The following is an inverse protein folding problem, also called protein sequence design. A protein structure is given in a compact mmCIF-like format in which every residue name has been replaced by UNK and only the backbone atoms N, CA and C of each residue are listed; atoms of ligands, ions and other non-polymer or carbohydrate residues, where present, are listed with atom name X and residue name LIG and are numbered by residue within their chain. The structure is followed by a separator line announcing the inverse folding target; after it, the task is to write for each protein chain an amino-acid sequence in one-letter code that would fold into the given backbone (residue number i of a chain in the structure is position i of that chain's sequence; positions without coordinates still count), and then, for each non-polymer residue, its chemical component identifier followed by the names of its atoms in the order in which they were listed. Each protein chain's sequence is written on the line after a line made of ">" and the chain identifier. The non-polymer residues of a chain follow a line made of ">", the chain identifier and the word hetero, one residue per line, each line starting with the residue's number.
data_IF_091494881530
#
_entry.id   IF_091494881530
#
_cell.length_a   1.000
_cell.length_b   1.000
_cell.length_c   1.000
_cell.angle_alpha   90.00
_cell.angle_beta   90.00
_cell.angle_gamma   90.00
#
_symmetry.space_group_name_H-M   'P 1'
#
loop_
_entity.id
_entity.type
_entity.pdbx_description
1 polymer ?
#
# COMPACT_ATOMS: atom_id res chain seq x y z
N UNK A 1 21.36 -21.93 -19.71
CA UNK A 1 21.58 -21.30 -18.59
C UNK A 1 22.49 -20.17 -18.79
N UNK A 2 22.19 -19.29 -18.42
CA UNK A 2 23.19 -17.94 -18.53
C UNK A 2 23.75 -17.82 -16.86
N UNK A 3 25.25 -17.51 -16.83
CA UNK A 3 25.43 -16.96 -15.45
C UNK A 3 25.77 -15.61 -14.71
N UNK A 4 24.33 -14.93 -15.32
CA UNK A 4 24.55 -13.45 -14.66
C UNK A 4 23.41 -13.39 -13.26
N UNK A 5 22.70 -14.70 -13.11
CA UNK A 5 21.46 -14.47 -12.26
C UNK A 5 22.03 -13.77 -10.89
N UNK A 6 22.83 -13.78 -10.40
CA UNK A 6 23.21 -13.26 -9.26
C UNK A 6 24.25 -12.05 -9.04
N UNK A 7 23.62 -10.92 -8.44
CA UNK A 7 24.51 -10.07 -8.15
C UNK A 7 23.84 -8.60 -8.30
N UNK A 8 22.49 -8.21 -8.57
CA UNK A 8 22.04 -6.83 -8.55
C UNK A 8 20.89 -6.73 -7.97
N UNK A 9 21.25 -6.60 -6.42
CA UNK A 9 19.78 -5.99 -5.46
C UNK A 9 19.61 -4.35 -5.86
N UNK A 10 17.83 -4.37 -6.40
CA UNK A 10 17.17 -3.63 -7.26
C UNK A 10 17.79 -2.07 -6.65
N UNK A 11 17.75 -1.06 -6.54
CA UNK A 11 18.52 0.67 -6.42
C UNK A 11 17.28 0.70 -5.23
N UNK A 12 16.30 0.56 -5.38
CA UNK A 12 14.96 1.17 -4.02
C UNK A 12 15.18 0.07 -2.84
N UNK A 13 15.62 -1.23 -2.92
CA UNK A 13 16.28 -1.95 -2.25
C UNK A 13 17.18 -1.03 -1.28
N UNK A 14 18.54 -1.13 -1.63
CA UNK A 14 19.36 -0.08 -1.19
C UNK A 14 18.92 1.00 -0.25
N UNK A 15 18.18 1.75 -0.95
CA UNK A 15 17.74 3.04 -0.64
C UNK A 15 16.80 2.62 1.40
N UNK A 16 15.77 1.81 0.45
CA UNK A 16 14.85 1.02 1.97
C UNK A 16 15.91 0.65 3.03
N UNK A 17 17.30 -0.17 2.29
CA UNK A 17 18.20 -1.28 3.68
C UNK A 17 18.97 0.34 4.18
N UNK A 18 19.37 1.12 3.80
CA UNK A 18 20.02 2.41 3.81
C UNK A 18 19.40 3.00 5.22
N UNK A 19 18.00 3.55 4.84
CA UNK A 19 16.96 4.39 5.37
C UNK A 19 16.29 3.10 6.91
N UNK A 20 16.43 1.72 6.67
CA UNK A 20 16.06 0.95 7.50
C UNK A 20 17.35 0.64 8.59
N UNK A 21 18.42 0.64 7.82
CA UNK A 21 19.96 0.40 9.12
C UNK A 21 20.34 2.42 9.43
N UNK A 22 19.78 2.85 9.01
CA UNK A 22 19.52 4.44 9.72
C UNK A 22 18.76 4.61 10.91
N UNK A 23 17.31 3.64 10.91
CA UNK A 23 16.83 3.18 12.23
C UNK A 23 17.61 2.46 13.56
N UNK A 24 18.66 2.16 12.87
CA UNK A 24 19.27 0.75 14.31
C UNK A 24 19.56 1.72 15.47
N UNK A 25 20.85 3.03 15.08
CA UNK A 25 20.71 3.99 16.11
C UNK A 25 20.10 4.37 17.01
N UNK A 26 18.84 4.60 15.90
CA UNK A 26 17.87 5.14 16.79
C UNK A 26 16.89 4.27 17.96
N UNK A 27 16.91 2.67 17.70
CA UNK A 27 16.82 1.71 18.90
C UNK A 27 17.57 1.61 19.78
N UNK A 28 18.89 1.59 19.42
CA UNK A 28 19.76 1.36 20.40
C UNK A 28 19.49 2.45 21.64
N UNK A 29 19.40 3.87 21.01
CA UNK A 29 19.55 4.98 22.02
C UNK A 29 18.15 4.78 22.69
N UNK A 30 17.06 4.29 22.36
CA UNK A 30 15.76 4.03 22.73
C UNK A 30 15.89 3.14 24.20
N UNK A 31 16.91 2.13 23.99
CA UNK A 31 17.34 0.91 24.61
C UNK A 31 17.94 1.36 26.04
N UNK A 32 18.96 2.34 25.84
CA UNK A 32 19.69 2.81 26.42
C UNK A 32 18.56 4.06 27.47
N UNK A 33 17.96 5.00 27.13
CA UNK A 33 16.87 5.30 27.75
C UNK A 33 15.77 5.02 29.14
N UNK A 34 15.18 4.09 28.14
CA UNK A 34 14.39 3.65 29.51
C UNK A 34 15.26 2.86 30.06
N UNK A 35 16.29 2.55 30.94
CA UNK A 35 17.13 1.76 31.53
C UNK A 35 17.30 2.72 33.12
N UNK A 36 17.70 4.34 32.13
CA UNK A 36 18.43 5.32 33.37
C UNK A 36 17.71 6.60 32.67
N UNK A 37 16.43 7.06 33.76
CA UNK A 37 15.45 8.15 33.18
C UNK A 37 16.24 9.59 34.18
N UNK A 38 16.34 10.68 33.40
CA UNK A 38 15.21 11.89 33.87
C UNK A 38 15.68 12.41 32.35
N UNK A 39 15.12 12.16 31.83
CA UNK A 39 15.43 12.36 29.85
C UNK A 39 14.54 13.16 29.30
N UNK A 40 14.00 14.65 29.51
CA UNK A 40 13.45 15.17 28.37
C UNK A 40 13.90 15.83 27.48
N UNK A 41 15.04 16.43 27.70
CA UNK A 41 16.64 16.52 26.20
C UNK A 41 16.67 15.35 24.98
N UNK A 42 16.89 14.50 25.74
CA UNK A 42 17.28 13.18 24.68
C UNK A 42 15.98 12.80 24.09
N UNK A 43 14.56 12.49 24.78
CA UNK A 43 13.23 12.65 24.16
C UNK A 43 13.10 13.49 22.70
N UNK A 44 12.94 14.62 23.01
CA UNK A 44 12.80 16.06 22.34
C UNK A 44 13.87 15.68 21.15
N UNK A 45 14.92 15.41 21.08
CA UNK A 45 15.75 15.54 20.33
C UNK A 45 15.55 14.14 19.07
N UNK A 46 15.42 12.82 19.96
CA UNK A 46 14.42 11.88 19.38
C UNK A 46 13.32 12.14 18.30
N UNK A 47 12.45 12.66 18.66
CA UNK A 47 11.15 13.37 18.39
C UNK A 47 11.63 14.05 17.09
N UNK A 48 12.34 15.27 16.44
CA UNK A 48 12.91 16.04 15.93
C UNK A 48 13.46 14.53 14.86
N UNK A 49 14.49 14.19 15.02
CA UNK A 49 14.85 13.23 13.78
C UNK A 49 14.41 12.59 13.15
N UNK A 50 13.48 11.78 14.02
CA UNK A 50 12.45 10.70 13.77
C UNK A 50 11.37 11.32 12.63
N UNK A 51 10.92 12.59 13.23
CA UNK A 51 10.13 13.39 12.31
C UNK A 51 10.88 14.21 10.85
N UNK A 52 11.86 14.76 10.71
CA UNK A 52 12.83 14.54 9.90
C UNK A 52 13.12 13.62 8.76
N UNK A 53 13.50 12.51 8.63
CA UNK A 53 13.56 11.05 8.56
C UNK A 53 11.97 10.83 7.63
N UNK A 54 11.20 10.78 8.59
CA UNK A 54 9.41 10.65 7.90
C UNK A 54 9.38 11.75 6.86
N UNK A 55 9.72 12.83 7.10
CA UNK A 55 9.65 13.60 6.02
C UNK A 55 10.09 13.72 4.84
N UNK A 56 11.49 13.66 5.18
CA UNK A 56 12.27 12.56 3.87
C UNK A 56 11.50 11.64 2.52
N UNK A 57 11.20 10.93 3.76
CA UNK A 57 10.66 9.67 2.74
C UNK A 57 9.24 9.88 2.09
N UNK A 58 8.58 10.72 2.53
CA UNK A 58 7.83 11.38 1.95
C UNK A 58 8.02 12.17 0.82
N UNK A 59 9.13 12.98 0.92
CA UNK A 59 9.44 13.95 -0.24
C UNK A 59 9.82 12.88 -1.21
N UNK A 60 10.90 11.99 -0.93
CA UNK A 60 11.26 10.76 -2.04
C UNK A 60 9.99 10.14 -2.46
N UNK A 61 8.89 9.72 -1.91
CA UNK A 61 7.71 8.48 -2.57
C UNK A 61 7.21 9.91 -3.62
N UNK A 62 6.75 10.76 -3.03
CA UNK A 62 6.68 12.09 -3.70
C UNK A 62 6.90 12.41 -5.32
N UNK A 63 8.54 12.32 -5.07
CA UNK A 63 9.27 12.37 -6.39
C UNK A 63 9.34 11.44 -7.36
N UNK A 64 8.91 9.92 -7.22
CA UNK A 64 9.20 8.87 -7.60
C UNK A 64 7.33 9.10 -8.49
N UNK A 65 6.65 9.17 -7.63
CA UNK A 65 4.96 9.29 -8.20
C UNK A 65 4.93 10.44 -9.31
N UNK A 66 5.53 11.35 -8.93
CA UNK A 66 6.01 12.89 -10.17
C UNK A 66 6.05 12.14 -11.42
N UNK A 67 7.23 11.56 -11.23
CA UNK A 67 8.32 11.02 -12.20
C UNK A 67 7.59 10.23 -13.13
N UNK A 68 7.21 8.70 -12.25
CA UNK A 68 5.90 7.97 -12.76
C UNK A 68 5.25 8.57 -13.80
N UNK A 69 3.98 9.58 -12.86
CA UNK A 69 3.28 9.70 -13.84
C UNK A 69 3.69 10.80 -15.02
N UNK A 70 5.03 11.57 -15.22
CA UNK A 70 5.57 11.83 -16.26
C UNK A 70 5.74 10.83 -17.72
N UNK A 71 6.35 9.75 -16.97
CA UNK A 71 6.79 8.57 -18.04
C UNK A 71 5.33 8.18 -18.52
N UNK A 72 4.20 8.20 -17.69
CA UNK A 72 2.57 7.77 -18.12
C UNK A 72 1.90 8.79 -19.39
N UNK A 73 2.48 10.08 -19.09
CA UNK A 73 1.75 10.67 -19.78
C UNK A 73 2.73 11.08 -20.99
N UNK A 74 3.76 11.13 -21.09
CA UNK A 74 4.88 10.22 -22.37
C UNK A 74 4.59 9.34 -22.97
N UNK A 75 3.40 8.21 -23.22
CA UNK A 75 3.49 7.09 -23.27
C UNK A 75 4.31 6.25 -23.33
N UNK A 76 4.88 6.34 -22.08
CA UNK A 76 6.33 5.58 -22.10
C UNK A 76 5.67 4.62 -21.11
N UNK A 77 5.02 4.07 -20.47
CA UNK A 77 3.84 3.11 -19.59
C UNK A 77 4.00 1.93 -20.84
N UNK A 78 4.37 0.91 -20.22
CA UNK A 78 4.58 -0.80 -20.49
C UNK A 78 6.00 -0.46 -21.85
N UNK A 79 6.84 0.14 -22.29
CA UNK A 79 8.15 0.21 -23.04
C UNK A 79 9.26 0.51 -21.98
N UNK A 80 9.84 -0.87 -21.62
CA UNK A 80 10.95 -0.71 -21.18
C UNK A 80 10.36 -0.86 -19.58
N UNK A 81 10.78 -2.14 -18.55
CA UNK A 81 10.70 -2.28 -17.48
C UNK A 81 11.99 -1.25 -16.66
N UNK A 82 11.77 -0.38 -15.14
CA UNK A 82 12.38 0.19 -15.23
C UNK A 82 13.97 0.37 -14.78
N UNK A 83 14.35 -1.14 -15.02
CA UNK A 83 15.71 -1.30 -14.59
C UNK A 83 16.41 -2.17 -16.07
N UNK A 84 15.82 -2.19 -17.55
CA UNK A 84 15.95 -2.66 -18.77
C UNK A 84 16.44 -1.72 -19.62
N UNK A 85 17.95 -1.16 -19.79
CA UNK A 85 18.15 -0.08 -20.11
C UNK A 85 18.79 -0.98 -21.55
N UNK A 86 17.87 -1.42 -23.02
CA UNK A 86 18.73 -1.29 -23.77
C UNK A 86 18.78 -0.08 -25.01
N UNK A 87 19.89 -0.05 -25.26
CA UNK A 87 20.32 1.34 -26.66
C UNK A 87 19.10 2.10 -27.27
N UNK A 88 18.14 1.10 -27.66
CA UNK A 88 17.35 1.35 -27.81
C UNK A 88 16.04 2.83 -27.74
N UNK A 89 16.35 3.17 -26.31
CA UNK A 89 15.67 4.32 -25.71
C UNK A 89 16.02 5.49 -26.16
N UNK A 90 17.51 5.90 -26.10
CA UNK A 90 18.34 7.18 -26.82
C UNK A 90 17.90 7.14 -27.91
N UNK A 91 17.32 6.12 -29.31
CA UNK A 91 17.13 6.32 -30.55
C UNK A 91 16.16 6.94 -30.79
N UNK A 92 15.30 6.85 -30.08
CA UNK A 92 13.38 7.12 -29.45
C UNK A 92 13.70 9.16 -29.25
N UNK A 93 14.57 9.35 -28.59
CA UNK A 93 14.73 10.35 -27.77
C UNK A 93 15.28 11.25 -28.85
N UNK A 94 15.79 10.80 -30.41
CA UNK A 94 16.64 11.33 -31.21
C UNK A 94 15.34 12.30 -31.80
N UNK A 95 14.81 12.10 -32.17
CA UNK A 95 13.35 12.22 -33.32
C UNK A 95 12.51 13.80 -33.22
N UNK A 96 13.22 14.12 -34.33
CA UNK A 96 12.46 15.86 -34.24
C UNK A 96 10.89 15.65 -33.64
N UNK A 97 10.66 16.62 -32.86
CA UNK A 97 9.37 16.55 -32.01
C UNK A 97 8.09 16.98 -33.32
N UNK A 98 8.37 17.05 -34.56
CA UNK A 98 7.43 17.16 -35.63
C UNK A 98 6.46 15.91 -36.11
N UNK A 99 7.30 15.00 -35.68
CA UNK A 99 6.90 13.43 -36.38
C UNK A 99 6.12 12.54 -35.30
N UNK A 100 6.28 13.06 -33.99
CA UNK A 100 4.99 12.79 -32.76
C UNK A 100 3.79 13.04 -32.94
N UNK A 101 2.98 11.85 -33.65
CA UNK A 101 1.18 12.81 -33.85
C UNK A 101 1.07 12.51 -32.34
N UNK A 102 0.26 13.20 -31.54
CA UNK A 102 -1.15 12.94 -30.61
C UNK A 102 -1.61 12.09 -30.37
N UNK A 103 -1.47 10.65 -29.97
CA UNK A 103 -2.04 9.70 -29.75
C UNK A 103 -3.61 9.68 -28.79
N UNK A 104 -3.89 10.98 -28.38
CA UNK A 104 -5.09 11.16 -27.80
C UNK A 104 -6.21 10.96 -29.18
N UNK A 105 -6.19 10.79 -30.31
CA UNK A 105 -7.00 10.20 -31.32
C UNK A 105 -6.99 8.78 -31.22
N UNK A 106 -6.16 7.98 -31.01
CA UNK A 106 -6.03 6.43 -31.35
C UNK A 106 -6.95 5.95 -30.75
N UNK A 107 -8.11 6.03 -29.36
CA UNK A 107 -8.80 5.52 -28.89
C UNK A 107 -10.33 5.85 -28.30
N UNK A 108 -10.74 6.70 -29.54
CA UNK A 108 -11.89 7.47 -29.56
C UNK A 108 -12.76 6.25 -30.52
N UNK A 109 -13.76 5.34 -29.61
CA UNK A 109 -14.59 4.78 -30.55
C UNK A 109 -15.45 5.27 -31.28
N UNK A 110 -16.52 4.89 -31.85
CA UNK A 110 -17.50 6.16 -33.35
C UNK A 110 -17.94 6.98 -32.35
N UNK A 111 -18.45 6.88 -31.12
CA UNK A 111 -19.72 7.84 -30.34
C UNK A 111 -19.25 8.79 -29.59
N UNK A 112 -18.83 10.23 -29.71
CA UNK A 112 -18.16 11.47 -28.95
C UNK A 112 -19.22 11.77 -28.13
N UNK A 113 -19.22 11.99 -26.99
CA UNK A 113 -19.79 13.07 -26.18
C UNK A 113 -18.92 13.48 -25.36
N UNK A 114 -18.66 14.52 -25.36
CA UNK A 114 -17.66 15.38 -24.48
C UNK A 114 -18.73 15.90 -23.58
N UNK A 115 -18.54 15.06 -21.99
CA UNK A 115 -18.50 16.42 -21.19
C UNK A 115 -17.33 16.79 -20.55
N UNK A 116 -17.52 18.25 -20.62
CA UNK A 116 -16.56 19.17 -20.31
C UNK A 116 -16.24 19.34 -18.77
N UNK A 117 -15.54 19.36 -17.88
CA UNK A 117 -15.18 20.36 -16.36
C UNK A 117 -13.94 19.55 -16.21
N UNK A 118 -12.91 20.54 -15.60
CA UNK A 118 -11.49 19.93 -15.37
C UNK A 118 -11.35 18.83 -14.66
N UNK A 119 -11.11 17.89 -15.50
CA UNK A 119 -10.29 16.53 -14.78
C UNK A 119 -8.82 17.22 -14.71
N UNK A 120 -8.54 16.81 -13.01
CA UNK A 120 -7.32 16.49 -13.08
C UNK A 120 -6.26 15.36 -13.30
N UNK A 121 -5.31 14.95 -14.09
CA UNK A 121 -5.01 14.13 -14.11
C UNK A 121 -5.49 12.86 -14.03
N UNK A 122 -6.50 12.17 -14.09
CA UNK A 122 -7.22 10.98 -13.72
C UNK A 122 -5.64 9.86 -13.73
N UNK A 123 -5.79 9.28 -12.16
CA UNK A 123 -4.92 8.41 -11.79
C UNK A 123 -5.32 6.99 -12.53
N UNK A 124 -4.57 6.05 -12.87
CA UNK A 124 -5.01 4.96 -13.62
C UNK A 124 -5.98 4.32 -12.77
N UNK A 125 -6.85 3.94 -12.44
CA UNK A 125 -8.09 2.89 -12.59
C UNK A 125 -7.34 1.63 -11.35
N UNK A 126 -7.51 1.88 -10.30
CA UNK A 126 -7.23 1.09 -9.39
C UNK A 126 -7.30 -0.77 -9.25
N UNK A 127 -8.47 -1.07 -10.83
CA UNK A 127 -8.69 -2.18 -11.56
C UNK A 127 -7.79 -2.32 -12.44
N UNK A 128 -6.64 -1.39 -12.71
CA UNK A 128 -5.61 -1.62 -13.89
C UNK A 128 -4.72 -2.31 -13.66
N UNK A 129 -4.61 -2.26 -12.15
CA UNK A 129 -3.33 -2.56 -11.42
C UNK A 129 -3.12 -3.81 -10.26
N UNK A 130 -4.69 -4.14 -10.63
CA UNK A 130 -4.59 -5.19 -9.92
C UNK A 130 -3.77 -6.43 -10.29
N UNK A 131 -3.44 -7.15 -9.30
CA UNK A 131 -3.04 -8.91 -9.50
C UNK A 131 -4.11 -9.42 -9.38
N UNK A 132 -3.98 -10.82 -10.15
CA UNK A 132 -4.94 -11.85 -10.30
C UNK A 132 -5.73 -12.07 -9.08
N UNK A 133 -5.34 -12.10 -7.94
CA UNK A 133 -5.36 -12.53 -6.72
C UNK A 133 -5.95 -11.79 -5.98
N UNK A 134 -6.27 -9.87 -6.10
CA UNK A 134 -7.09 -9.07 -6.20
C UNK A 134 -8.27 -9.00 -6.06
N UNK A 135 -8.75 -8.50 -4.68
CA UNK A 135 -10.17 -8.66 -4.44
C UNK A 135 -10.49 -7.23 -3.87
N UNK A 136 -12.24 -6.87 -4.04
CA UNK A 136 -12.54 -6.02 -3.50
C UNK A 136 -13.57 -5.98 -2.71
N UNK A 137 -13.87 -4.89 -1.81
CA UNK A 137 -15.36 -5.56 -1.22
C UNK A 137 -15.52 -3.85 -0.47
N UNK A 138 -16.92 -3.60 -0.91
CA UNK A 138 -17.66 -1.97 -0.62
C UNK A 138 -17.75 -2.19 1.19
N UNK A 139 -17.74 -1.19 1.98
CA UNK A 139 -17.17 -1.33 3.11
C UNK A 139 -17.68 0.31 3.81
N UNK A 140 -18.87 0.63 4.00
CA UNK A 140 -19.22 1.94 3.94
C UNK A 140 -18.50 3.51 3.73
N UNK A 141 -18.65 2.61 1.96
CA UNK A 141 -18.48 3.85 0.43
C UNK A 141 -17.22 3.67 0.55
N UNK A 142 -15.99 2.81 0.93
CA UNK A 142 -14.77 2.79 0.40
C UNK A 142 -15.13 1.01 -0.29
N UNK A 143 -14.45 1.48 -1.73
CA UNK A 143 -13.70 0.11 -2.02
C UNK A 143 -12.92 -0.76 -1.44
N UNK A 144 -12.70 -1.41 -0.47
CA UNK A 144 -10.88 -1.89 0.11
C UNK A 144 -10.68 -3.23 -0.92
N UNK A 145 -9.78 -2.76 -1.31
CA UNK A 145 -8.30 -3.81 -1.45
C UNK A 145 -7.96 -5.08 -0.62
N UNK A 146 -8.44 -6.43 -0.96
CA UNK A 146 -8.01 -7.25 0.32
C UNK A 146 -7.56 -8.43 -0.82
N UNK A 147 -6.71 -9.25 -0.39
CA UNK A 147 -6.33 -10.70 -0.66
C UNK A 147 -6.68 -11.62 0.19
N UNK A 148 -6.55 -12.48 0.47
CA UNK A 148 -6.57 -13.88 0.74
C UNK A 148 -5.78 -15.23 0.24
N UNK A 149 -5.55 -16.11 1.04
CA UNK A 149 -4.57 -17.08 1.28
C UNK A 149 -5.97 -18.38 1.65
N UNK A 150 -6.33 -19.35 0.93
CA UNK A 150 -6.60 -20.77 1.81
C UNK A 150 -5.89 -21.35 1.75
N UNK A 151 -6.31 -21.95 3.01
CA UNK A 151 -5.13 -23.99 3.32
C UNK A 151 -5.75 -24.73 2.55
N UNK A 152 -4.58 -25.16 2.00
CA UNK A 152 -4.88 -26.41 0.86
C UNK A 152 -5.04 -28.32 1.56
N UNK A 153 -6.45 -28.12 1.31
CA UNK A 153 -7.43 -29.15 1.33
C UNK A 153 -8.64 -28.62 1.64
N UNK A 154 -9.71 -29.73 2.24
CA UNK A 154 -11.21 -28.94 2.73
C UNK A 154 -10.97 -28.67 3.78
N UNK A 155 -11.94 -27.04 4.09
CA UNK A 155 -11.88 -26.60 4.77
C UNK A 155 -12.46 -27.41 5.84
N UNK A 156 -12.62 -27.29 7.38
CA UNK A 156 -13.09 -27.90 8.22
C UNK A 156 -14.93 -27.37 7.95
N UNK A 157 -15.48 -28.11 8.65
CA UNK A 157 -16.57 -27.10 8.54
C UNK A 157 -16.92 -26.45 9.55
N UNK A 158 -17.35 -25.36 8.93
CA UNK A 158 -16.91 -23.49 9.50
C UNK A 158 -15.85 -23.17 9.82
N UNK A 159 -14.40 -23.92 9.29
CA UNK A 159 -13.94 -23.17 9.23
C UNK A 159 -13.03 -21.83 8.73
N UNK A 160 -14.47 -21.83 7.34
CA UNK A 160 -15.15 -20.40 6.56
C UNK A 160 -14.84 -19.11 7.06
N UNK A 161 -15.60 -19.37 8.39
CA UNK A 161 -15.43 -18.13 9.08
C UNK A 161 -15.22 -17.59 10.27
N UNK A 162 -14.06 -18.33 10.24
CA UNK A 162 -12.55 -18.09 11.05
C UNK A 162 -10.98 -18.14 9.90
N UNK A 163 -10.47 -16.40 10.45
CA UNK A 163 -9.54 -16.31 9.80
C UNK A 163 -8.63 -15.23 10.71
N UNK A 164 -7.21 -15.55 10.24
CA UNK A 164 -6.36 -14.86 10.75
C UNK A 164 -5.94 -13.53 9.51
N UNK A 165 -6.72 -12.04 10.29
CA UNK A 165 -6.24 -10.91 9.57
C UNK A 165 -5.03 -9.92 9.56
N UNK A 166 -4.25 -9.79 8.93
CA UNK A 166 -3.09 -9.54 8.63
C UNK A 166 -3.38 -7.84 8.67
N UNK A 167 -2.57 -6.87 9.44
CA UNK A 167 -2.65 -5.39 9.28
C UNK A 167 -1.37 -5.04 9.35
N UNK A 168 -1.42 -4.09 8.34
CA UNK A 168 0.00 -3.72 7.55
C UNK A 168 -0.13 -2.24 8.63
N UNK A 169 1.41 -1.35 8.65
CA UNK A 169 1.30 -0.22 9.30
C UNK A 169 1.45 1.10 8.25
N UNK A 170 1.86 2.26 7.90
CA UNK A 170 2.54 3.08 7.21
C UNK A 170 3.51 2.94 6.54
N UNK A 171 2.42 3.51 4.89
CA UNK A 171 3.63 2.77 3.89
C UNK A 171 3.38 1.11 3.49
N UNK A 172 3.04 0.48 4.15
CA UNK A 172 2.54 -0.94 3.97
C UNK A 172 1.40 -0.94 2.91
N UNK A 173 1.25 -2.26 2.81
CA UNK A 173 -0.59 -2.46 2.34
C UNK A 173 -0.36 -4.69 2.15
N UNK A 174 -1.23 -4.52 1.07
CA UNK A 174 -1.32 -6.07 1.01
C UNK A 174 0.02 -6.83 0.96
N UNK A 175 0.97 -6.13 -0.09
CA UNK A 175 1.74 -6.54 -0.71
C UNK A 175 2.45 -6.62 0.28
N UNK A 176 3.03 -6.57 1.49
CA UNK A 176 3.81 -6.87 2.59
C UNK A 176 4.10 -7.98 3.47
N UNK A 177 2.58 -8.72 2.99
CA UNK A 177 2.61 -10.17 3.57
C UNK A 177 2.42 -11.17 2.09
N UNK A 178 2.61 -11.01 1.30
CA UNK A 178 2.56 -11.95 0.10
C UNK A 178 3.74 -13.07 0.28
N UNK A 179 4.61 -13.17 1.40
CA UNK A 179 5.11 -14.26 1.25
C UNK A 179 4.93 -15.19 2.46
N UNK A 180 4.72 -14.55 3.55
CA UNK A 180 3.60 -15.29 4.54
C UNK A 180 2.34 -16.05 4.42
N UNK A 181 1.66 -15.19 3.86
CA UNK A 181 0.18 -15.28 3.46
C UNK A 181 0.05 -16.99 3.33
N UNK A 182 0.26 -17.53 2.41
CA UNK A 182 0.03 -18.81 2.08
C UNK A 182 0.65 -19.78 2.64
N UNK A 183 2.24 -20.00 3.51
CA UNK A 183 2.39 -20.93 4.72
C UNK A 183 1.73 -20.62 6.07
N UNK A 184 0.57 -19.70 6.46
CA UNK A 184 0.26 -19.00 7.81
C UNK A 184 -1.01 -19.73 6.99
N UNK A 185 -1.49 -19.53 6.08
CA UNK A 185 -2.95 -20.34 5.63
C UNK A 185 -2.77 -22.05 6.19
N UNK A 186 -1.66 -22.19 5.18
CA UNK A 186 -1.28 -23.70 4.95
C UNK A 186 -1.11 -24.33 6.93
N UNK A 187 0.22 -23.63 7.45
CA UNK A 187 -0.17 -24.03 9.14
C UNK A 187 -0.49 -24.01 9.83
N UNK A 188 -2.09 -22.93 9.88
CA UNK A 188 -2.87 -22.31 10.77
C UNK A 188 -4.13 -23.40 10.47
N UNK A 189 -3.94 -23.87 9.31
CA UNK A 189 -5.48 -24.28 9.14
C UNK A 189 -6.51 -23.59 8.62
N UNK A 190 -6.47 -22.37 8.72
CA UNK A 190 -7.62 -21.26 8.52
C UNK A 190 -7.08 -20.12 7.32
N UNK A 191 -8.12 -19.58 7.24
CA UNK A 191 -8.21 -18.78 5.64
C UNK A 191 -7.45 -17.27 6.33
N UNK A 192 -6.72 -16.81 5.51
CA UNK A 192 -5.88 -15.97 5.80
C UNK A 192 -6.07 -14.94 5.17
N UNK A 193 -6.07 -13.68 5.52
CA UNK A 193 -6.98 -12.42 4.88
C UNK A 193 -5.72 -11.10 5.17
N UNK A 194 -5.32 -10.35 4.16
CA UNK A 194 -4.85 -9.18 4.47
C UNK A 194 -5.22 -7.78 3.42
N UNK A 195 -5.61 -6.57 3.99
CA UNK A 195 -6.52 -6.00 3.31
C UNK A 195 -5.59 -4.97 3.14
N UNK A 196 -5.73 -3.71 2.23
CA UNK A 196 -5.09 -2.53 2.17
C UNK A 196 -6.23 -1.35 3.13
N UNK A 197 -5.46 -0.55 4.26
CA UNK A 197 -6.04 0.58 4.37
C UNK A 197 -6.30 1.87 4.21
N UNK A 198 -7.53 2.59 4.32
CA UNK A 198 -8.08 3.89 3.44
C UNK A 198 -6.77 4.34 3.39
N UNK A 199 -5.69 4.90 2.32
CA UNK A 199 -4.93 6.10 1.75
C UNK A 199 -4.12 4.40 0.98
N UNK A 200 -4.06 4.25 1.32
CA UNK A 200 -2.93 2.32 0.90
C UNK A 200 -3.25 1.47 -0.25
N UNK A 201 -2.40 0.89 -1.24
CA UNK A 201 -2.43 0.35 -2.35
C UNK A 201 -3.64 0.68 -3.06
N UNK A 202 -4.81 -0.26 -3.39
CA UNK A 202 -5.37 -0.04 -4.35
C UNK A 202 -7.16 0.16 -3.68
N UNK A 203 -6.97 0.52 -2.27
CA UNK A 203 -7.87 1.02 -1.53
C UNK A 203 -8.80 2.25 -1.95
N UNK A 204 -9.60 2.62 -2.19
CA UNK A 204 -10.22 3.83 -2.45
C UNK A 204 -9.43 5.27 -1.59
N UNK A 205 -9.75 6.21 -1.33
CA UNK A 205 -9.15 7.50 -1.34
C UNK A 205 -9.88 8.19 -1.23
N UNK A 206 -11.31 8.37 -0.44
CA UNK A 206 -11.90 9.26 0.17
C UNK A 206 -11.71 10.58 0.54
N UNK A 207 -12.19 12.04 -0.09
CA UNK A 207 -11.68 13.19 -0.48
C UNK A 207 -12.31 13.45 0.86
N UNK A 208 -12.28 14.41 1.49
CA UNK A 208 -12.68 15.53 2.77
C UNK A 208 -13.63 16.51 1.41
N UNK A 209 -14.94 15.98 1.18
CA UNK A 209 -16.03 17.23 0.24
C UNK A 209 -16.61 18.44 1.38
N UNK A 210 -16.92 19.25 1.23
CA UNK A 210 -17.82 19.98 1.96
C UNK A 210 -19.50 19.58 2.15
N UNK A 211 -19.71 18.12 1.52
CA UNK A 211 -20.62 17.39 2.11
C UNK A 211 -20.61 16.25 3.11
N UNK A 212 -18.95 15.87 3.30
CA UNK A 212 -18.31 14.94 4.30
C UNK A 212 -17.61 15.34 5.70
N UNK A 213 -17.58 16.66 5.69
CA UNK A 213 -17.22 17.17 6.74
C UNK A 213 -17.47 16.90 8.52
N UNK A 214 -19.02 16.69 7.91
CA UNK A 214 -19.54 15.66 9.51
C UNK A 214 -19.44 14.49 9.36
N UNK A 215 -18.56 13.76 8.68
CA UNK A 215 -18.75 12.08 8.32
C UNK A 215 -17.42 12.01 9.60
N UNK A 216 -17.87 10.59 9.43
CA UNK A 216 -16.35 9.98 10.21
C UNK A 216 -14.84 10.16 9.21
N UNK A 217 -13.98 10.74 10.09
CA UNK A 217 -12.74 10.63 9.03
C UNK A 217 -12.36 9.38 9.04
N UNK A 218 -12.13 8.96 7.34
CA UNK A 218 -11.63 7.53 7.38
C UNK A 218 -10.28 6.96 7.37
N UNK A 219 -9.37 8.10 7.71
CA UNK A 219 -8.27 7.86 8.00
C UNK A 219 -7.92 7.73 9.40
N UNK A 220 -8.81 8.44 10.31
CA UNK A 220 -8.77 8.29 11.37
C UNK A 220 -8.50 6.55 12.38
N UNK A 221 -7.95 6.30 13.24
CA UNK A 221 -7.46 5.44 13.78
C UNK A 221 -8.54 4.72 14.31
N UNK A 222 -9.99 5.17 14.53
CA UNK A 222 -10.81 4.29 15.11
C UNK A 222 -11.45 4.65 14.11
N UNK A 223 -11.76 5.24 13.15
CA UNK A 223 -12.95 4.73 11.95
C UNK A 223 -12.16 3.59 11.44
N UNK A 224 -10.43 3.45 11.05
CA UNK A 224 -10.08 2.23 10.90
C UNK A 224 -10.33 0.97 11.63
N UNK A 225 -10.08 1.31 12.67
CA UNK A 225 -10.34 -0.15 13.61
C UNK A 225 -11.38 -0.49 13.40
N UNK A 226 -12.92 0.55 12.50
CA UNK A 226 -14.19 0.02 12.97
C UNK A 226 -14.20 -0.56 11.67
N UNK A 227 -13.97 0.11 10.12
CA UNK A 227 -13.72 -0.62 9.22
C UNK A 227 -13.12 -1.58 9.16
N UNK A 228 -11.78 -2.34 10.07
CA UNK A 228 -11.22 -3.36 9.95
C UNK A 228 -12.77 -4.19 10.68
N UNK A 229 -13.33 -4.03 11.28
CA UNK A 229 -14.55 -4.73 12.16
C UNK A 229 -15.69 -4.94 10.86
N UNK A 230 -15.90 -3.69 10.64
CA UNK A 230 -17.13 -4.70 9.34
C UNK A 230 -16.50 -5.12 7.86
N UNK A 231 -15.23 -4.89 7.28
CA UNK A 231 -14.62 -5.93 6.86
C UNK A 231 -14.80 -7.40 6.54
N UNK A 232 -14.67 -7.67 8.37
CA UNK A 232 -14.31 -8.74 8.76
C UNK A 232 -16.36 -9.43 8.59
N UNK A 233 -17.25 -8.58 8.80
CA UNK A 233 -18.86 -9.15 8.83
C UNK A 233 -18.93 -9.48 7.46
N UNK A 234 -18.41 -8.12 6.45
CA UNK A 234 -18.88 -8.42 4.77
C UNK A 234 -18.11 -9.17 4.11
N UNK A 235 -17.27 -9.77 5.01
CA UNK A 235 -16.50 -11.48 4.84
C UNK A 235 -17.09 -12.70 5.35
N UNK A 236 -17.60 -12.80 6.08
CA UNK A 236 -18.62 -13.73 6.55
C UNK A 236 -17.53 -14.39 7.64
N UNK A 237 -16.28 -13.55 8.57
CA UNK A 237 -15.59 -13.95 9.25
C UNK A 237 -16.57 -13.22 11.39
N UNK A 238 -16.60 -14.86 11.61
CA UNK A 238 -16.90 -14.73 13.11
C UNK A 238 -16.22 -14.78 14.20
N UNK A 239 -15.09 -15.25 14.03
CA UNK A 239 -13.64 -15.36 14.59
C UNK A 239 -12.87 -14.96 13.88
N UNK A 240 -12.10 -14.20 14.20
CA UNK A 240 -10.57 -13.54 13.94
C UNK A 240 -9.74 -13.84 14.50
N UNK A 241 -8.49 -14.31 14.35
CA UNK A 241 -6.98 -13.56 15.22
C UNK A 241 -6.40 -12.35 14.27
N UNK A 242 -6.18 -11.27 14.67
CA UNK A 242 -5.29 -10.25 14.43
C UNK A 242 -4.03 -10.29 14.21
N UNK A 243 -3.47 -10.00 13.50
CA UNK A 243 -1.34 -9.91 13.64
C UNK A 243 -1.38 -8.63 12.97
N UNK A 244 -0.30 -8.06 13.15
CA UNK A 244 -0.61 -6.53 13.33
C UNK A 244 1.12 -5.85 12.70
N UNK A 245 1.44 -4.99 12.04
CA UNK A 245 2.79 -4.38 11.99
C UNK A 245 2.47 -2.91 12.17
N UNK A 246 3.44 -2.81 12.99
CA UNK A 246 4.32 -0.91 13.48
C UNK A 246 2.47 -0.31 13.99
N UNK A 247 1.91 0.86 12.92
CA UNK A 247 1.00 1.50 13.56
C UNK A 247 -0.67 0.49 13.30
N UNK A 248 -0.37 -0.14 12.78
CA UNK A 248 -1.45 -1.48 12.45
C UNK A 248 -1.62 -2.15 13.83
N UNK A 249 -0.71 -2.38 14.69
CA UNK A 249 -1.39 -3.04 16.07
C UNK A 249 -2.63 -1.90 16.88
N UNK A 250 -2.07 -0.71 16.47
CA UNK A 250 -2.77 0.35 17.07
C UNK A 250 -4.54 0.10 17.01
N UNK A 251 -4.44 -0.40 15.77
CA UNK A 251 -5.70 -0.63 14.53
C UNK A 251 -6.22 -1.89 15.47
N UNK A 252 -5.19 -2.83 15.63
CA UNK A 252 -5.83 -4.17 15.69
C UNK A 252 -6.67 -3.91 17.44
N UNK A 253 -6.05 -3.69 18.25
CA UNK A 253 -5.93 -3.04 19.58
C UNK A 253 -6.94 -2.25 19.55
N UNK A 254 -7.56 -1.56 19.40
CA UNK A 254 -8.62 -0.42 18.89
C UNK A 254 -9.76 -1.17 18.78
N UNK A 255 -9.53 -2.26 17.79
CA UNK A 255 -10.79 -3.29 17.24
C UNK A 255 -11.05 -3.85 18.53
N UNK A 256 -9.98 -4.82 18.55
CA UNK A 256 -10.54 -5.53 19.86
C UNK A 256 -11.13 -4.95 20.95
N UNK A 257 -10.53 -3.30 21.26
CA UNK A 257 -11.02 -3.15 22.57
C UNK A 257 -12.68 -2.53 22.33
N UNK A 258 -13.08 -2.50 20.63
CA UNK A 258 -14.83 -2.40 20.61
C UNK A 258 -15.33 -3.45 20.43
N UNK A 259 -15.29 -4.50 20.52
CA UNK A 259 -15.62 -5.82 20.42
C UNK A 259 -15.72 -6.54 21.62
N UNK A 260 -15.28 -5.91 23.18
CA UNK A 260 -14.98 -6.24 23.95
C UNK A 260 -15.88 -5.66 25.44
N UNK A 261 -16.34 -4.72 24.34
CA UNK A 261 -17.70 -4.12 25.22
C UNK A 261 -19.23 -5.16 24.71
#
# INVERSE_FOLDING_TARGET
>A
MHPWALGMLRPYLYASYLLAASCFPYLLVKMILFRYSTDAVPAATIFIITGLLCWLHVFAARRTVEWARRRYLMGLAGIGYPWDESDEAWGILRRPPHVMEPMSKACMGPHGIAHGGGQEAEDVPAEMLCDEDSRFVEVDGIKVHYKEAWPSGLPTPGAERTAVVLIHGFGGGVFAWRHVMGELAAQSHCRVLAFDRPGFGLTSRPLCSAATRNSHNPYAMGSQALLLLRLCVALGLDQVVLAAHADGCLVALRAAALVAR
#
